data_IF_529861514191
#
_entry.id   IF_529861514191
#
_cell.length_a   1.000
_cell.length_b   1.000
_cell.length_c   1.000
_cell.angle_alpha   90.00
_cell.angle_beta   90.00
_cell.angle_gamma   90.00
#
_symmetry.space_group_name_H-M   'P 1'
#
loop_
_entity.id
_entity.type
_entity.pdbx_description
1 polymer ?
#
# COMPACT_ATOMS: atom_id res chain seq x y z
N UNK A 1 -28.17 -13.33 1.88
CA UNK A 1 -27.80 -14.11 3.33
C UNK A 1 -28.45 -15.09 3.24
N UNK A 2 -27.73 -16.52 3.47
CA UNK A 2 -27.88 -17.79 4.04
C UNK A 2 -27.60 -17.99 4.89
N UNK A 3 -28.72 -18.59 5.92
CA UNK A 3 -29.02 -18.93 7.19
C UNK A 3 -29.29 -20.21 7.67
N UNK A 4 -28.26 -21.26 8.51
CA UNK A 4 -28.30 -22.65 8.08
C UNK A 4 -29.47 -23.03 9.26
N UNK A 5 -29.92 -22.04 10.06
CA UNK A 5 -31.24 -22.71 11.36
C UNK A 5 -31.21 -21.53 11.78
N UNK A 6 -32.82 -22.06 12.04
CA UNK A 6 -33.37 -20.54 13.59
C UNK A 6 -32.17 -20.45 14.83
N UNK A 7 -31.05 -21.06 15.03
CA UNK A 7 -30.40 -21.20 16.35
C UNK A 7 -29.12 -20.22 16.07
N UNK A 8 -28.79 -20.09 14.45
CA UNK A 8 -27.87 -19.08 14.36
C UNK A 8 -28.67 -17.41 14.40
N UNK A 9 -29.87 -17.64 14.11
CA UNK A 9 -30.56 -15.84 14.50
C UNK A 9 -30.59 -15.74 15.51
N UNK A 10 -30.30 -16.58 16.55
CA UNK A 10 -30.70 -16.37 18.67
C UNK A 10 -29.11 -16.18 18.77
N UNK A 11 -28.44 -16.91 18.27
CA UNK A 11 -26.87 -16.18 18.40
C UNK A 11 -26.28 -15.13 18.02
N UNK A 12 -27.12 -14.86 16.85
CA UNK A 12 -26.84 -13.42 16.13
C UNK A 12 -27.28 -12.07 17.06
N UNK A 13 -28.17 -12.70 17.70
CA UNK A 13 -28.68 -11.55 18.72
C UNK A 13 -28.40 -11.33 20.15
N UNK A 14 -27.05 -12.01 19.93
CA UNK A 14 -26.54 -12.20 21.28
C UNK A 14 -24.95 -11.71 20.91
N UNK A 15 -24.98 -11.10 19.58
CA UNK A 15 -23.38 -10.84 18.92
C UNK A 15 -23.00 -9.34 19.87
N UNK A 16 -22.34 -9.32 20.62
CA UNK A 16 -21.64 -7.91 21.11
C UNK A 16 -20.66 -7.34 20.24
N UNK A 17 -19.65 -7.84 19.55
CA UNK A 17 -18.70 -6.99 18.59
C UNK A 17 -18.68 -8.11 17.89
N UNK A 18 -18.28 -7.23 16.46
CA UNK A 18 -18.06 -7.89 15.00
C UNK A 18 -17.28 -7.19 15.14
N UNK A 19 -15.83 -8.25 14.48
CA UNK A 19 -14.83 -7.96 14.02
C UNK A 19 -14.89 -7.94 12.51
N UNK A 20 -14.08 -6.68 12.17
CA UNK A 20 -14.22 -6.61 10.51
C UNK A 20 -12.94 -6.54 9.74
N UNK A 21 -12.67 -7.75 8.96
CA UNK A 21 -11.51 -7.10 8.33
C UNK A 21 -11.42 -6.07 7.65
N UNK A 22 -10.50 -5.31 7.12
CA UNK A 22 -10.12 -3.89 6.67
C UNK A 22 -10.07 -3.88 5.21
N UNK A 23 -9.02 -4.94 4.52
CA UNK A 23 -8.60 -5.22 2.86
C UNK A 23 -10.17 -6.16 2.29
N UNK A 24 -10.56 -5.34 1.31
CA UNK A 24 -11.69 -6.14 1.16
C UNK A 24 -13.03 -6.02 1.23
N UNK A 25 -13.20 -5.69 2.64
CA UNK A 25 -14.70 -5.91 3.44
C UNK A 25 -14.91 -4.50 3.26
N UNK A 26 -13.86 -3.69 4.72
CA UNK A 26 -14.32 -1.94 4.59
C UNK A 26 -13.80 -1.24 3.49
N UNK A 27 -12.80 -1.80 2.65
CA UNK A 27 -12.47 -1.15 1.57
C UNK A 27 -12.53 -2.02 0.24
N UNK A 28 -12.62 -1.22 -0.81
CA UNK A 28 -12.87 -1.79 -2.13
C UNK A 28 -11.84 -3.10 -2.25
N UNK A 29 -11.28 -3.35 -1.58
CA UNK A 29 -10.00 -4.25 -2.09
C UNK A 29 -9.28 -4.07 -3.37
N UNK A 30 -8.90 -2.66 -4.15
CA UNK A 30 -8.11 -1.98 -4.87
C UNK A 30 -7.89 -1.20 -4.52
N UNK A 31 -6.40 -1.20 -4.42
CA UNK A 31 -5.49 0.43 -4.00
C UNK A 31 -5.23 0.92 -5.68
N UNK A 32 -5.22 2.15 -5.17
CA UNK A 32 -4.72 3.08 -6.19
C UNK A 32 -3.51 3.79 -5.73
N UNK A 33 -2.94 4.25 -6.68
CA UNK A 33 -1.73 5.80 -6.67
C UNK A 33 -2.50 6.51 -6.15
N UNK A 34 -2.56 7.33 -5.61
CA UNK A 34 -2.96 8.19 -4.20
C UNK A 34 -2.47 9.14 -4.51
N UNK A 35 -0.61 9.51 -4.42
CA UNK A 35 0.16 10.57 -4.87
C UNK A 35 1.35 9.81 -5.15
N UNK A 36 1.85 10.91 -5.74
CA UNK A 36 3.31 10.96 -5.86
C UNK A 36 4.28 11.75 -5.86
N UNK A 37 5.57 11.68 -4.92
CA UNK A 37 6.12 12.65 -4.49
C UNK A 37 7.67 13.01 -4.77
N UNK A 38 7.67 13.30 -6.20
CA UNK A 38 9.68 12.98 -5.90
C UNK A 38 10.13 13.81 -5.81
N UNK A 39 11.52 14.04 -5.46
CA UNK A 39 12.37 14.42 -4.66
C UNK A 39 13.72 15.27 -5.76
N UNK A 40 14.08 14.08 -6.80
CA UNK A 40 14.85 15.46 -7.74
C UNK A 40 14.42 14.25 -8.84
N UNK A 41 13.95 15.03 -9.97
CA UNK A 41 13.37 15.27 -11.28
C UNK A 41 12.06 15.11 -11.22
N UNK A 42 11.08 14.62 -12.12
CA UNK A 42 9.60 14.55 -12.24
C UNK A 42 9.13 13.29 -11.39
N UNK A 43 7.63 13.40 -11.19
CA UNK A 43 6.90 12.30 -10.96
C UNK A 43 6.54 10.93 -11.93
N UNK A 44 6.71 11.29 -13.39
CA UNK A 44 6.73 10.69 -14.26
C UNK A 44 7.68 9.78 -14.12
N UNK A 45 9.08 9.97 -13.69
CA UNK A 45 10.43 9.27 -14.16
C UNK A 45 9.92 8.60 -13.01
N UNK A 46 9.77 8.90 -11.44
CA UNK A 46 9.84 8.38 -10.55
C UNK A 46 8.55 6.95 -10.41
N UNK A 47 7.71 7.34 -11.31
CA UNK A 47 6.36 6.15 -11.60
C UNK A 47 7.20 5.55 -12.35
N UNK A 48 7.67 5.95 -13.63
CA UNK A 48 8.54 4.61 -14.10
C UNK A 48 9.35 3.89 -14.02
N UNK A 49 10.50 4.64 -12.98
CA UNK A 49 10.91 3.06 -12.18
C UNK A 49 10.67 2.69 -11.26
N UNK A 50 9.70 3.09 -10.82
CA UNK A 50 9.24 2.17 -9.48
C UNK A 50 8.30 0.86 -10.08
N UNK A 51 7.10 1.68 -11.00
CA UNK A 51 6.15 0.62 -12.01
C UNK A 51 7.33 -0.92 -12.76
N UNK A 52 8.18 -0.22 -13.27
CA UNK A 52 9.11 -1.00 -14.10
C UNK A 52 9.77 -2.02 -12.85
N UNK A 53 9.79 -1.98 -11.17
CA UNK A 53 10.56 -2.81 -10.29
C UNK A 53 8.96 -3.50 -10.17
N UNK A 54 8.22 -3.00 -10.04
CA UNK A 54 6.97 -3.92 -9.54
C UNK A 54 6.32 -4.66 -10.41
N UNK A 55 6.98 -4.86 -11.72
CA UNK A 55 6.28 -5.83 -13.10
C UNK A 55 6.60 -7.38 -12.41
N UNK A 56 7.20 -7.76 -11.47
CA UNK A 56 7.44 -8.73 -11.04
C UNK A 56 6.75 -9.10 -9.74
N UNK A 57 6.22 -8.08 -9.31
CA UNK A 57 5.07 -8.18 -7.88
C UNK A 57 3.73 -8.96 -7.86
N UNK A 58 3.67 -9.76 -7.29
CA UNK A 58 2.12 -10.01 -7.21
C UNK A 58 1.31 -9.19 -6.18
N UNK A 59 2.06 -8.77 -5.43
CA UNK A 59 1.25 -7.84 -4.25
C UNK A 59 0.32 -6.97 -5.46
N UNK A 60 -1.00 -6.26 -4.08
CA UNK A 60 -1.95 -5.72 -4.46
C UNK A 60 -1.22 -4.07 -4.91
N UNK A 61 -0.83 -3.64 -3.65
CA UNK A 61 -0.02 -2.48 -3.72
C UNK A 61 0.95 -2.10 -5.15
N UNK A 62 1.75 -3.33 -5.36
CA UNK A 62 2.76 -3.58 -7.07
C UNK A 62 1.80 -2.82 -8.10
N UNK A 63 0.59 -3.86 -7.84
CA UNK A 63 -0.03 -3.58 -9.09
C UNK A 63 -0.77 -2.73 -9.43
N UNK A 64 -1.39 -1.79 -8.16
CA UNK A 64 -1.25 -0.70 -8.38
C UNK A 64 -1.03 0.38 -9.37
N UNK A 65 0.68 0.39 -8.94
CA UNK A 65 1.51 0.89 -9.01
C UNK A 65 1.71 0.97 -10.90
N UNK A 66 1.93 -0.13 -11.15
CA UNK A 66 1.72 -0.59 -12.49
C UNK A 66 0.72 -0.44 -13.37
N UNK A 67 -0.60 -0.34 -12.72
CA UNK A 67 -1.38 0.28 -13.27
C UNK A 67 -1.70 1.20 -14.12
N UNK A 68 -1.08 2.12 -12.63
CA UNK A 68 -1.31 3.43 -13.04
C UNK A 68 0.06 4.03 -13.99
N UNK A 69 1.06 3.70 -13.92
CA UNK A 69 1.88 3.58 -15.10
C UNK A 69 1.51 3.71 -16.90
N UNK A 70 0.40 2.23 -16.78
CA UNK A 70 -0.10 1.99 -18.04
C UNK A 70 -1.49 2.99 -18.27
N UNK A 71 -2.25 3.56 -17.59
CA UNK A 71 -3.06 4.46 -17.31
C UNK A 71 -2.93 6.18 -17.95
N UNK A 72 -1.29 6.01 -17.33
CA UNK A 72 -0.66 7.13 -18.09
C UNK A 72 0.40 6.87 -19.26
N UNK A 73 0.10 6.06 -19.68
CA UNK A 73 1.17 5.65 -21.10
C UNK A 73 2.43 5.95 -20.91
N UNK A 74 3.27 5.52 -19.31
CA UNK A 74 4.46 5.50 -18.72
C UNK A 74 5.15 4.26 -19.72
N UNK A 75 6.49 4.17 -20.33
CA UNK A 75 6.83 3.31 -20.76
C UNK A 75 7.68 2.64 -20.09
N UNK A 76 7.61 1.18 -19.53
CA UNK A 76 8.12 0.64 -18.28
C UNK A 76 9.46 0.18 -19.33
N UNK A 77 10.41 -0.02 -17.92
CA UNK A 77 11.94 -0.27 -18.36
C UNK A 77 11.97 -1.89 -18.19
N UNK A 78 12.79 -2.64 -19.15
CA UNK A 78 12.74 -4.06 -18.77
C UNK A 78 13.90 -4.69 -17.40
N UNK A 79 12.76 -5.40 -16.97
CA UNK A 79 13.36 -6.21 -15.65
C UNK A 79 14.30 -7.64 -16.06
N UNK A 80 15.42 -6.99 -15.45
CA UNK A 80 16.25 -8.05 -15.85
C UNK A 80 16.61 -9.02 -14.39
N UNK A 81 16.08 -8.55 -13.12
CA UNK A 81 16.05 -9.17 -11.96
C UNK A 81 15.01 -8.36 -10.95
N UNK A 82 14.50 -9.18 -10.17
CA UNK A 82 13.54 -8.93 -9.01
C UNK A 82 13.76 -9.93 -7.56
N UNK A 83 14.07 -9.25 -6.81
CA UNK A 83 14.19 -9.50 -5.60
C UNK A 83 12.85 -9.31 -4.87
N UNK A 84 12.16 -10.05 -3.61
CA UNK A 84 11.14 -9.43 -2.93
C UNK A 84 11.99 -9.31 -1.90
N UNK A 85 12.10 -8.25 -0.89
CA UNK A 85 11.50 -8.61 0.91
C UNK A 85 10.45 -8.23 1.23
N UNK A 86 10.47 -9.50 2.49
CA UNK A 86 9.48 -10.03 2.63
C UNK A 86 9.48 -8.90 4.12
N UNK A 87 8.14 -8.41 3.99
CA UNK A 87 7.33 -7.40 5.27
C UNK A 87 8.39 -6.27 5.04
N UNK A 88 9.30 -5.71 3.75
CA UNK A 88 10.04 -4.25 3.05
C UNK A 88 9.73 -3.75 2.23
N UNK A 89 9.52 -4.74 1.25
CA UNK A 89 9.42 -4.24 -0.15
C UNK A 89 10.11 -4.86 -1.29
N UNK A 90 10.99 -4.73 -2.17
CA UNK A 90 11.36 -5.31 -2.93
C UNK A 90 12.79 -4.53 -4.04
N UNK A 91 13.74 -5.57 -4.32
CA UNK A 91 14.74 -4.84 -4.98
C UNK A 91 14.80 -5.06 -6.59
N UNK A 92 14.62 -4.34 -7.28
CA UNK A 92 14.61 -4.70 -9.04
C UNK A 92 15.68 -4.17 -9.67
N UNK A 93 16.39 -4.81 -10.84
CA UNK A 93 17.78 -4.29 -11.70
C UNK A 93 17.05 -3.80 -12.75
N UNK A 94 17.36 -2.69 -13.52
CA UNK A 94 16.66 -2.02 -14.65
C UNK A 94 17.64 -1.92 -15.57
N UNK A 95 18.55 -3.31 -16.38
CA UNK A 95 19.72 -2.39 -16.74
C UNK A 95 21.08 -2.28 -15.68
N UNK A 96 21.31 -0.83 -15.99
CA UNK A 96 22.63 -0.33 -15.38
C UNK A 96 22.03 0.17 -13.89
N UNK A 97 20.57 0.35 -13.77
CA UNK A 97 20.17 0.74 -12.42
C UNK A 97 19.71 -0.61 -11.55
N UNK A 98 19.77 0.17 -9.85
CA UNK A 98 19.41 -0.98 -9.34
C UNK A 98 18.12 -0.21 -8.49
N UNK A 99 16.74 -0.61 -8.52
CA UNK A 99 15.69 0.27 -8.21
C UNK A 99 15.36 -0.30 -6.94
N UNK A 100 15.19 -0.08 -5.69
CA UNK A 100 14.60 -0.38 -4.52
C UNK A 100 13.22 0.27 -3.98
N UNK A 101 12.54 -0.42 -3.89
CA UNK A 101 10.66 0.05 -3.37
C UNK A 101 10.59 -0.57 -2.42
N UNK A 102 9.91 -0.01 -1.38
CA UNK A 102 9.19 -0.24 -0.09
C UNK A 102 9.25 0.82 1.32
N UNK A 103 9.27 0.32 2.19
CA UNK A 103 9.22 1.07 3.41
C UNK A 103 10.38 1.90 4.35
N UNK A 104 10.25 2.72 5.40
CA UNK A 104 11.19 3.04 5.90
C UNK A 104 12.26 1.62 6.70
N UNK A 105 11.92 0.38 6.98
CA UNK A 105 13.09 -0.39 7.10
C UNK A 105 13.64 -0.97 6.06
N UNK A 106 13.30 -1.13 4.86
CA UNK A 106 14.19 -1.46 3.59
C UNK A 106 14.94 0.05 3.49
N UNK A 107 14.81 0.95 3.64
CA UNK A 107 15.40 2.21 3.22
C UNK A 107 16.98 2.17 4.39
N UNK A 108 16.46 1.97 5.36
CA UNK A 108 17.27 1.86 6.78
C UNK A 108 18.13 0.57 6.42
N UNK A 109 18.12 -0.77 5.87
CA UNK A 109 18.78 -1.33 5.49
C UNK A 109 20.11 -1.22 4.52
N UNK A 110 19.72 -0.50 3.37
CA UNK A 110 20.33 0.10 1.98
C UNK A 110 20.92 0.97 2.52
N UNK A 111 20.68 1.65 3.78
CA UNK A 111 21.24 2.75 4.51
C UNK A 111 21.18 4.54 4.07
N UNK A 112 19.51 4.24 3.08
CA UNK A 112 19.32 5.20 2.57
C UNK A 112 18.42 6.08 3.49
N UNK A 113 18.78 7.78 3.95
CA UNK A 113 18.26 8.17 4.44
C UNK A 113 16.93 9.08 4.16
N UNK A 114 16.00 8.50 4.65
CA UNK A 114 14.72 9.01 4.24
C UNK A 114 14.04 10.12 4.93
N UNK A 115 14.61 10.82 5.62
CA UNK A 115 14.46 11.83 6.33
C UNK A 115 13.30 12.76 5.78
N UNK A 116 13.65 13.35 4.59
CA UNK A 116 13.36 14.67 4.11
C UNK A 116 11.74 13.95 3.42
N UNK A 117 11.00 12.74 3.07
CA UNK A 117 10.22 12.36 3.22
C UNK A 117 8.91 11.62 4.33
N UNK A 118 9.75 11.70 5.50
CA UNK A 118 9.50 10.76 6.55
C UNK A 118 7.86 11.43 6.83
N UNK A 119 7.80 12.75 7.37
CA UNK A 119 6.60 13.62 7.76
C UNK A 119 5.61 12.85 6.55
N UNK A 120 5.96 13.00 5.08
CA UNK A 120 4.68 12.91 4.29
C UNK A 120 4.30 11.78 4.20
N UNK A 121 5.36 10.55 4.60
CA UNK A 121 5.12 9.25 4.77
C UNK A 121 3.66 8.71 5.99
N UNK A 122 4.49 9.43 6.92
CA UNK A 122 3.56 9.50 8.12
C UNK A 122 2.00 10.36 8.18
N UNK A 123 2.20 11.23 7.06
CA UNK A 123 0.65 12.09 7.36
C UNK A 123 0.26 10.66 6.51
N UNK A 124 0.50 10.22 5.01
CA UNK A 124 -0.40 9.41 4.26
C UNK A 124 -0.59 8.15 5.07
N UNK A 125 0.26 7.65 5.85
CA UNK A 125 -0.39 6.93 6.88
C UNK A 125 -1.69 6.93 7.69
N UNK A 126 -1.15 8.05 8.21
CA UNK A 126 -2.29 8.56 9.11
C UNK A 126 -3.64 8.97 8.62
N UNK A 127 -3.42 9.07 7.29
CA UNK A 127 -4.72 8.80 6.85
C UNK A 127 -5.71 7.57 5.92
N UNK A 128 -4.46 6.84 6.81
CA UNK A 128 -5.05 5.01 6.04
C UNK A 128 -4.80 5.03 4.54
N UNK A 129 -3.75 5.43 4.53
CA UNK A 129 -2.74 4.97 3.06
C UNK A 129 -1.81 3.98 3.19
N UNK A 130 -0.91 3.84 2.30
CA UNK A 130 0.64 3.50 2.60
C UNK A 130 1.64 4.07 1.61
N UNK A 131 2.55 4.34 2.26
CA UNK A 131 3.52 5.18 1.57
C UNK A 131 4.71 4.35 1.58
N UNK A 132 5.63 4.37 0.19
CA UNK A 132 6.69 3.12 -0.75
C UNK A 132 7.56 3.94 -0.92
N UNK A 133 8.69 4.52 -0.05
CA UNK A 133 9.72 4.59 -0.70
C UNK A 133 10.17 4.43 -1.62
N UNK A 134 11.10 5.30 -2.62
CA UNK A 134 11.98 4.56 -3.55
C UNK A 134 13.40 5.18 -3.50
N UNK A 135 14.03 3.92 -3.80
CA UNK A 135 15.43 4.35 -4.25
C UNK A 135 16.23 3.86 -5.40
N UNK A 136 17.63 4.80 -6.16
CA UNK A 136 18.27 4.00 -6.80
C UNK A 136 19.38 4.18 -6.77
N UNK A 137 19.95 3.42 -6.87
CA UNK A 137 21.61 3.20 -7.50
C UNK A 137 21.96 2.65 -8.62
N UNK A 138 22.74 3.34 -9.76
CA UNK A 138 23.74 3.47 -10.47
C UNK A 138 24.71 2.20 -10.36
N UNK A 139 25.25 1.57 -11.10
CA UNK A 139 25.96 0.48 -11.41
C UNK A 139 27.59 1.23 -10.21
N UNK A 140 27.73 0.22 -9.65
CA UNK A 140 28.42 0.57 -8.65
C UNK A 140 28.54 2.21 -7.28
N UNK A 141 27.62 2.54 -7.38
CA UNK A 141 27.55 3.59 -6.71
C UNK A 141 26.32 3.55 -5.57
N UNK A 142 26.11 3.95 -4.50
CA UNK A 142 25.29 3.81 -3.63
C UNK A 142 23.99 4.09 -3.62
N UNK A 143 22.85 3.40 -3.28
CA UNK A 143 21.24 3.95 -3.53
C UNK A 143 21.20 5.27 -2.53
N UNK A 144 20.62 6.05 -3.50
CA UNK A 144 19.83 7.02 -2.97
C UNK A 144 18.22 7.47 -3.14
N UNK A 145 17.58 8.14 -1.87
CA UNK A 145 16.38 8.23 -2.19
C UNK A 145 15.78 9.23 -3.55
N UNK A 146 14.52 8.59 -3.95
CA UNK A 146 14.61 9.87 -5.73
C UNK A 146 12.90 10.23 -5.26
N UNK A 147 11.99 9.41 -4.33
CA UNK A 147 10.92 9.78 -4.12
C UNK A 147 10.10 9.07 -2.99
N UNK A 148 8.83 8.90 -3.15
CA UNK A 148 7.77 8.85 -2.15
C UNK A 148 6.46 7.80 -3.22
N UNK A 149 5.91 6.88 -3.44
CA UNK A 149 4.56 7.09 -3.92
C UNK A 149 3.50 6.17 -3.08
N UNK A 150 2.39 7.33 -2.62
CA UNK A 150 1.34 6.55 -2.07
C UNK A 150 0.70 5.85 -2.49
N UNK A 151 -0.20 4.81 -2.30
CA UNK A 151 -1.86 4.19 -2.40
C UNK A 151 -2.05 4.47 -1.05
N UNK A 152 -3.77 4.17 -1.47
CA UNK A 152 -5.16 3.89 -1.27
C UNK A 152 -5.78 3.56 -1.40
N UNK A 153 -6.65 2.34 -0.26
CA UNK A 153 -7.47 1.47 -0.66
C UNK A 153 -9.18 2.25 -0.03
N UNK A 154 -10.18 2.51 -1.19
CA UNK A 154 -10.96 3.34 -1.46
C UNK A 154 -11.87 2.45 -0.29
N UNK A 155 -12.50 3.41 0.45
CA UNK A 155 -13.41 3.11 1.50
C UNK A 155 -14.73 2.42 0.66
N UNK A 156 -15.69 1.33 0.90
CA UNK A 156 -17.12 1.40 0.43
C UNK A 156 -18.13 2.40 0.82
N UNK A 157 -18.79 2.33 0.15
CA UNK A 157 -19.89 4.17 0.49
C UNK A 157 -20.60 3.32 1.61
N UNK A 158 -20.42 1.78 1.62
CA UNK A 158 -22.08 1.54 2.63
C UNK A 158 -21.02 1.46 3.68
N UNK A 159 -19.64 1.80 3.96
CA UNK A 159 -19.05 0.93 4.94
C UNK A 159 -19.40 2.57 7.39
N UNK A 160 -19.54 3.71 6.41
CA UNK A 160 -19.59 3.81 7.49
C UNK A 160 -21.19 4.05 8.15
N UNK A 161 -22.51 3.73 6.81
CA UNK A 161 -23.83 3.94 7.79
C UNK A 161 -23.51 2.17 8.61
N UNK A 162 -23.16 1.22 7.59
CA UNK A 162 -22.81 0.01 8.01
C UNK A 162 -22.40 0.16 9.99
N UNK A 163 -21.21 0.79 10.16
CA UNK A 163 -20.31 0.83 11.75
C UNK A 163 -21.55 1.59 12.39
N UNK A 164 -22.00 2.54 11.80
CA UNK A 164 -23.30 3.75 12.58
C UNK A 164 -24.21 3.08 13.19
N UNK A 165 -24.97 2.01 12.21
CA UNK A 165 -26.16 1.23 12.56
C UNK A 165 -26.13 0.15 13.48
N UNK A 166 -24.75 -0.47 13.22
CA UNK A 166 -24.05 -1.48 14.53
C UNK A 166 -24.05 -0.78 15.94
N UNK A 167 -23.75 0.16 15.74
CA UNK A 167 -23.43 1.19 17.14
C UNK A 167 -24.25 1.58 17.51
N UNK A 168 -25.76 1.63 17.19
CA UNK A 168 -26.79 2.19 17.45
C UNK A 168 -27.85 1.10 17.93
N UNK A 169 -27.18 -0.17 17.31
CA UNK A 169 -27.95 -1.44 17.96
C UNK A 169 -27.10 -2.25 19.23
N UNK A 170 -26.18 -1.41 19.76
CA UNK A 170 -25.49 -1.58 20.73
C UNK A 170 -24.36 -2.49 20.66
N UNK A 171 -23.80 -2.85 19.20
CA UNK A 171 -22.75 -3.77 18.43
C UNK A 171 -21.55 -3.12 18.63
N UNK A 172 -20.51 -3.66 19.33
CA UNK A 172 -19.20 -2.72 19.31
C UNK A 172 -18.83 -3.18 18.07
N UNK A 173 -18.28 -2.35 16.91
CA UNK A 173 -17.39 -2.63 15.62
C UNK A 173 -16.06 -2.34 16.31
N UNK A 174 -15.56 -3.53 15.52
CA UNK A 174 -14.06 -3.64 15.70
C UNK A 174 -13.18 -3.48 14.49
N UNK A 175 -12.30 -3.59 14.17
CA UNK A 175 -10.89 -4.03 12.93
C UNK A 175 -9.94 -4.42 12.81
N UNK A 176 -9.89 -5.80 12.36
CA UNK A 176 -8.69 -6.44 12.29
C UNK A 176 -7.56 -6.16 10.68
N UNK A 177 -6.61 -5.66 11.03
CA UNK A 177 -5.74 -5.83 9.90
C UNK A 177 -4.04 -6.32 9.93
N UNK A 178 -3.39 -6.44 9.38
CA UNK A 178 -2.07 -6.79 8.77
C UNK A 178 -1.30 -4.99 8.99
N UNK A 179 -2.06 -4.07 8.59
CA UNK A 179 -1.72 -2.93 8.34
C UNK A 179 -1.12 -2.06 9.58
N UNK A 180 -0.14 -1.55 9.80
CA UNK A 180 0.92 -0.74 11.17
C UNK A 180 -0.03 -0.63 11.70
N UNK A 181 -0.26 0.55 12.77
CA UNK A 181 -1.09 0.92 14.03
C UNK A 181 -1.61 2.73 13.44
N UNK A 182 -0.52 3.01 12.90
CA UNK A 182 -0.91 3.97 12.65
C UNK A 182 -1.46 4.03 11.08
N UNK A 183 -1.77 3.44 10.28
CA UNK A 183 -2.57 2.93 9.03
C UNK A 183 -4.18 2.31 9.55
N UNK A 184 -4.06 2.12 10.32
CA UNK A 184 -5.80 1.44 10.78
C UNK A 184 -6.12 2.12 11.26
#
# INVERSE_FOLDING_TARGET
>A
ILVKDASALDLARKVQTVVFDKTGTLTKGRPVVSDIVALDGDAPDLLRLAASAEQGSEHALGRAIVARAKQESVDLLALDAFEARPGRGLEARLGAQTAHVGNLALMQEIAVDAGELRSRAEAIEGQGGTAFYVAVADAGESPRLIGLIATSDELRPEAADTLARLRALGVRPAMLTGDSAAVA
#
